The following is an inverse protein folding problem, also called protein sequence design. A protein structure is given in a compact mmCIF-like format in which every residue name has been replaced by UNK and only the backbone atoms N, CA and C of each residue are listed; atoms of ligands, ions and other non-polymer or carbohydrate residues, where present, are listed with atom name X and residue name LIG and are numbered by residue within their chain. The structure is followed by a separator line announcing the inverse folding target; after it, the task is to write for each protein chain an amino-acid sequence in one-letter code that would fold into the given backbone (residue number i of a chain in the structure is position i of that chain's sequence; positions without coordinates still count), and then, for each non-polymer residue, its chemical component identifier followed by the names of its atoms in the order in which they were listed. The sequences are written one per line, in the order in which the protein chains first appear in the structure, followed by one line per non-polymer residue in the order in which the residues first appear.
data_IF_439003504758
#
_entry.id   IF_439003504758
#
_cell.length_a   1.000
_cell.length_b   1.000
_cell.length_c   1.000
_cell.angle_alpha   90.00
_cell.angle_beta   90.00
_cell.angle_gamma   90.00
#
_symmetry.space_group_name_H-M   'P 1'
#
loop_
_entity.id
_entity.type
_entity.pdbx_description
1 polymer ?
#
# COMPACT_ATOMS: atom_id res chain seq x y z
N UNK A 1 17.04 6.29 12.44
CA UNK A 1 16.58 6.55 11.65
C UNK A 1 15.23 6.58 11.60
N UNK A 2 14.23 7.51 11.18
CA UNK A 2 12.55 7.01 11.34
C UNK A 2 12.21 5.96 9.68
N UNK A 3 11.58 5.42 10.63
CA UNK A 3 10.50 4.48 9.71
C UNK A 3 9.75 5.09 8.64
N UNK A 4 8.95 4.47 7.67
CA UNK A 4 8.06 5.25 6.79
C UNK A 4 7.29 4.40 6.43
N UNK A 5 5.62 4.60 6.48
CA UNK A 5 4.40 3.93 6.29
C UNK A 5 3.87 4.18 4.83
N UNK A 6 3.66 3.23 4.33
CA UNK A 6 2.84 3.05 2.99
C UNK A 6 1.33 2.57 3.20
N UNK A 7 0.20 3.77 3.19
CA UNK A 7 -0.80 3.59 3.54
C UNK A 7 -1.99 3.75 2.14
N UNK A 8 -2.51 2.32 1.89
CA UNK A 8 -3.45 2.57 1.03
C UNK A 8 -4.93 2.51 1.93
N UNK A 9 -5.82 3.73 1.12
CA UNK A 9 -7.32 3.24 1.13
C UNK A 9 -7.60 3.23 0.33
N UNK A 10 -8.43 1.66 0.11
CA UNK A 10 -9.10 1.42 -1.14
C UNK A 10 -10.75 2.22 -1.13
N UNK A 11 -11.00 2.92 -2.41
CA UNK A 11 -12.35 3.30 -1.92
C UNK A 11 -13.42 2.39 -2.66
N UNK A 12 -12.63 2.01 -3.74
CA UNK A 12 -13.86 1.46 -4.79
C UNK A 12 -12.69 -0.11 -5.42
N UNK A 13 -13.44 -1.00 -5.85
CA UNK A 13 -12.35 -2.14 -6.69
C UNK A 13 -13.51 -2.66 -7.34
N UNK A 14 -13.54 -2.08 -8.52
CA UNK A 14 -14.16 -2.59 -9.76
C UNK A 14 -14.42 -4.25 -10.17
N UNK A 15 -13.05 -4.51 -10.27
CA UNK A 15 -12.48 -6.05 -10.25
C UNK A 15 -11.00 -6.27 -9.35
N UNK A 16 -12.14 -7.66 -8.43
CA UNK A 16 -11.32 -8.36 -7.55
C UNK A 16 -10.07 -9.35 -7.96
N UNK A 17 -10.48 -10.01 -9.03
CA UNK A 17 -8.98 -11.09 -9.91
C UNK A 17 -8.06 -9.85 -9.98
N UNK A 18 -7.88 -8.69 -10.85
CA UNK A 18 -6.83 -7.60 -11.16
C UNK A 18 -6.30 -7.69 -9.76
N UNK A 19 -7.36 -7.19 -8.63
CA UNK A 19 -6.53 -6.54 -7.53
C UNK A 19 -6.15 -7.66 -6.96
N UNK A 20 -6.23 -9.11 -6.96
CA UNK A 20 -5.88 -10.06 -6.58
C UNK A 20 -4.32 -9.98 -7.16
N UNK A 21 -4.51 -10.24 -8.31
CA UNK A 21 -3.18 -10.51 -9.35
C UNK A 21 -2.30 -9.27 -8.83
N UNK A 22 -2.54 -8.37 -8.62
CA UNK A 22 -1.82 -7.50 -8.57
C UNK A 22 -1.04 -7.62 -7.01
N UNK A 23 -1.52 -7.85 -6.37
CA UNK A 23 -1.11 -8.38 -4.61
C UNK A 23 0.00 -9.41 -5.07
N UNK A 24 -0.18 -10.57 -5.28
CA UNK A 24 0.49 -11.50 -6.04
C UNK A 24 1.56 -11.00 -6.51
N UNK A 25 1.80 -10.30 -7.34
CA UNK A 25 2.65 -9.63 -8.06
C UNK A 25 3.66 -9.09 -7.63
N UNK A 26 3.05 -7.79 -6.42
CA UNK A 26 3.76 -6.61 -6.21
C UNK A 26 4.27 -7.06 -4.54
N UNK A 27 3.32 -8.32 -4.00
CA UNK A 27 3.83 -8.62 -2.20
C UNK A 27 5.17 -8.77 -2.41
N UNK A 28 6.34 -9.74 -3.25
CA UNK A 28 7.62 -9.76 -3.22
C UNK A 28 8.43 -9.15 -3.14
N UNK A 29 7.58 -7.93 -4.17
CA UNK A 29 8.63 -6.37 -4.81
C UNK A 29 8.94 -5.87 -3.21
N UNK A 30 7.32 -5.24 -2.79
CA UNK A 30 7.41 -4.52 -1.87
C UNK A 30 8.84 -5.33 -0.84
N UNK A 31 8.60 -6.79 -0.36
CA UNK A 31 9.30 -7.23 0.30
C UNK A 31 10.65 -6.57 0.06
N UNK A 32 11.08 -6.89 -1.31
CA UNK A 32 12.34 -6.61 -1.52
C UNK A 32 12.99 -5.16 -1.30
N UNK A 33 12.02 -4.19 -1.27
CA UNK A 33 12.56 -3.14 -1.05
C UNK A 33 13.15 -2.44 0.38
N UNK A 34 12.17 -3.92 1.48
CA UNK A 34 12.28 -3.84 3.18
C UNK A 34 10.93 -3.38 3.21
N UNK A 35 10.04 -3.47 2.55
CA UNK A 35 8.73 -3.16 3.29
C UNK A 35 8.16 -4.53 3.88
N UNK A 36 7.68 -4.05 4.96
CA UNK A 36 6.79 -5.44 6.08
C UNK A 36 5.78 -5.07 6.11
N UNK A 37 4.52 -6.34 5.88
CA UNK A 37 3.27 -5.58 6.20
C UNK A 37 2.52 -5.42 7.20
N UNK A 38 1.81 -4.52 7.64
CA UNK A 38 1.36 -4.30 9.23
C UNK A 38 -0.11 -4.43 9.12
N UNK A 39 -1.18 -3.83 7.99
CA UNK A 39 -2.11 -4.17 7.98
C UNK A 39 -2.29 -4.41 6.35
N UNK A 40 -3.41 -5.74 6.24
CA UNK A 40 -3.84 -6.25 4.93
C UNK A 40 -5.05 -6.51 4.61
N UNK A 41 -5.87 -5.15 5.09
CA UNK A 41 -7.70 -5.36 5.39
C UNK A 41 -7.61 -6.12 6.68
N UNK A 42 -8.84 -6.36 7.06
CA UNK A 42 -9.19 -7.09 8.15
C UNK A 42 -10.65 -6.42 8.75
N UNK A 43 -10.41 -7.00 10.39
CA UNK A 43 -11.97 -6.01 10.31
C UNK A 43 -11.49 -4.74 10.91
N UNK A 44 -12.73 -3.99 10.70
CA UNK A 44 -12.97 -2.34 10.71
C UNK A 44 -13.91 -1.93 11.36
N UNK A 45 -13.84 -1.05 11.38
CA UNK A 45 -14.55 -0.25 12.22
C UNK A 45 -14.80 1.87 11.89
N UNK A 46 -15.74 2.41 10.67
CA UNK A 46 -15.24 3.69 10.30
C UNK A 46 -16.30 4.36 11.30
N UNK A 47 -15.54 5.00 12.04
CA UNK A 47 -16.26 5.85 13.29
C UNK A 47 -16.55 7.65 12.90
N UNK A 48 -15.89 7.93 12.18
CA UNK A 48 -16.12 9.46 11.63
C UNK A 48 -15.69 9.26 9.89
N UNK A 49 -16.71 9.82 9.06
CA UNK A 49 -16.31 9.99 7.76
C UNK A 49 -16.58 9.29 6.72
N UNK A 50 -16.06 9.33 5.60
CA UNK A 50 -16.24 8.17 4.25
C UNK A 50 -15.21 7.29 5.13
N UNK A 51 -16.22 5.95 4.57
CA UNK A 51 -15.81 4.55 5.39
C UNK A 51 -14.51 4.21 3.38
N UNK A 52 -13.82 3.71 3.97
CA UNK A 52 -13.21 3.17 2.98
C UNK A 52 -12.86 1.73 3.63
N UNK A 53 -13.84 0.87 2.30
CA UNK A 53 -13.63 -0.97 2.93
C UNK A 53 -12.43 -1.42 3.03
N UNK A 54 -11.31 -1.21 2.67
CA UNK A 54 -10.30 -2.03 2.77
C UNK A 54 -8.90 -1.01 3.25
N UNK A 55 -8.15 -1.16 3.97
CA UNK A 55 -7.16 -0.65 4.35
C UNK A 55 -5.99 -1.45 4.20
N UNK A 56 -4.60 -1.44 3.52
CA UNK A 56 -3.26 -1.60 3.65
C UNK A 56 -1.98 -0.97 4.58
N UNK A 57 -1.58 -1.41 4.78
CA UNK A 57 -0.36 -0.73 5.79
C UNK A 57 0.99 -1.24 5.50
N UNK A 58 1.92 -1.00 4.82
CA UNK A 58 3.33 -1.74 4.68
C UNK A 58 4.09 -0.72 5.59
N UNK A 59 5.08 -0.97 6.17
CA UNK A 59 6.23 -0.18 6.99
C UNK A 59 7.53 -0.45 6.02
N UNK A 60 8.25 0.40 5.92
CA UNK A 60 9.45 0.74 5.64
C UNK A 60 10.88 1.34 6.06
N UNK A 61 11.75 0.58 6.22
CA UNK A 61 13.04 1.10 6.60
C UNK A 61 13.37 2.91 6.94
N UNK A 62 13.16 3.17 5.65
CA UNK A 62 12.30 4.80 5.50
C UNK A 62 11.97 5.41 4.57
N UNK A 63 12.09 6.43 4.34
CA UNK A 63 10.72 7.18 3.48
C UNK A 63 11.50 6.95 2.31
N UNK A 64 12.74 7.16 1.63
CA UNK A 64 13.10 7.29 0.34
C UNK A 64 13.46 5.56 0.29
N UNK A 65 13.44 4.37 0.60
CA UNK A 65 12.77 3.23 0.72
C UNK A 65 11.66 3.31 0.04
N UNK A 66 10.53 3.80 0.65
CA UNK A 66 9.30 3.21 0.30
C UNK A 66 9.28 4.18 -1.21
N UNK A 67 9.27 5.41 -1.14
CA UNK A 67 9.10 5.94 -2.57
C UNK A 67 10.27 5.08 -3.54
N UNK A 68 11.36 4.73 -3.39
CA UNK A 68 12.00 4.00 -4.54
C UNK A 68 11.05 2.97 -4.72
N UNK A 69 10.93 2.12 -3.67
CA UNK A 69 8.99 0.61 -4.29
C UNK A 69 8.67 1.53 -4.98
N UNK A 70 7.73 2.25 -5.03
CA UNK A 70 6.82 3.08 -5.49
C UNK A 70 7.73 3.31 -6.97
N UNK A 71 8.04 4.04 -6.99
CA UNK A 71 8.63 4.65 -8.58
C UNK A 71 9.01 3.24 -9.01
N UNK A 72 9.67 2.24 -8.65
CA UNK A 72 10.19 1.30 -9.00
C UNK A 72 9.50 0.70 -10.39
N UNK A 73 9.83 0.22 -11.51
CA UNK A 73 9.41 0.00 -13.09
C UNK A 73 8.48 -1.38 -12.35
N UNK A 74 9.37 -2.60 -11.85
CA UNK A 74 8.47 -3.65 -11.37
C UNK A 74 7.14 -3.23 -10.41
N UNK A 75 6.86 -2.47 -9.89
CA UNK A 75 6.16 -1.56 -8.81
C UNK A 75 4.83 -1.69 -9.72
N UNK A 76 5.14 -0.44 -10.82
CA UNK A 76 4.12 0.44 -11.67
C UNK A 76 3.78 -0.54 -12.55
N UNK A 77 4.56 -1.54 -13.15
CA UNK A 77 4.20 -2.96 -14.17
C UNK A 77 3.08 -3.34 -12.98
N UNK A 78 3.19 -4.03 -11.94
CA UNK A 78 2.18 -4.63 -11.03
C UNK A 78 1.25 -3.66 -11.26
N UNK A 79 1.01 -2.52 -10.70
CA UNK A 79 0.06 -1.66 -10.08
C UNK A 79 -0.80 -1.42 -11.46
N UNK A 80 -0.16 -1.67 -12.45
CA UNK A 80 -0.91 -1.59 -14.25
C UNK A 80 -1.92 -2.67 -14.08
N UNK A 81 -1.75 -3.76 -13.49
CA UNK A 81 -3.14 -4.74 -13.70
C UNK A 81 -4.12 -4.40 -12.88
N UNK A 82 -4.24 -3.45 -12.15
CA UNK A 82 -5.23 -3.18 -11.27
C UNK A 82 -5.26 -1.53 -11.31
N UNK A 83 -4.55 -0.73 -11.55
CA UNK A 83 -4.79 0.76 -11.68
C UNK A 83 -6.55 1.36 -12.41
N UNK A 84 -6.94 0.56 -13.33
CA UNK A 84 -8.25 1.07 -14.34
C UNK A 84 -9.17 0.86 -13.62
N UNK A 85 -8.96 -0.18 -12.74
CA UNK A 85 -10.30 -0.78 -11.75
C UNK A 85 -10.48 -0.76 -10.21
N UNK A 86 -9.58 0.08 -9.73
CA UNK A 86 -9.04 0.34 -8.56
C UNK A 86 -9.22 1.63 -8.23
N UNK A 87 -10.01 2.18 -7.22
CA UNK A 87 -9.92 3.67 -6.74
C UNK A 87 -9.12 3.41 -5.50
N UNK A 88 -8.34 4.10 -4.93
CA UNK A 88 -8.01 4.47 -3.81
C UNK A 88 -6.77 5.89 -3.65
N UNK A 89 -6.59 5.44 -2.14
CA UNK A 89 -5.73 6.67 -1.86
C UNK A 89 -4.43 5.90 -1.41
N UNK A 90 -3.27 6.53 -1.78
CA UNK A 90 -2.11 5.55 -1.45
C UNK A 90 -1.05 7.18 -0.76
N UNK A 91 -0.38 6.97 0.15
CA UNK A 91 -0.08 8.15 0.73
C UNK A 91 1.64 7.30 1.63
N UNK A 92 2.52 7.66 1.37
CA UNK A 92 3.70 7.38 1.89
C UNK A 92 4.51 9.03 3.31
N UNK A 93 4.11 8.21 4.53
CA UNK A 93 4.19 9.37 5.74
C UNK A 93 5.45 8.79 6.56
N UNK A 94 6.15 9.37 6.82
CA UNK A 94 7.06 9.28 7.69
C UNK A 94 6.67 9.04 9.31
N UNK A 95 7.20 8.08 9.95
CA UNK A 95 7.05 8.09 11.03
C UNK A 95 7.20 8.56 12.22
N UNK A 96 6.65 9.28 13.02
CA UNK A 96 6.66 9.81 14.61
C UNK A 96 8.65 8.95 14.92
N UNK A 97 9.33 9.97 15.14
CA UNK A 97 10.48 9.20 16.12
C UNK A 97 10.43 9.70 17.61
N UNK A 98 10.18 8.95 18.74
CA UNK A 98 10.15 8.64 20.16
C UNK A 98 11.84 9.16 20.68
N UNK A 99 12.71 8.54 19.85
CA UNK A 99 14.21 8.61 20.64
C UNK A 99 14.70 10.01 20.57
#
# INVERSE_FOLDING_TARGET
MKKSYWISLYLKVENQDNLKKYAEVVTPIIKSFGGVPLVRGGKFETLEGETYPRTVIWEFPSHEQAMKCHDSKEYQDGWALAKDTTERNLQIIEGFSTE
#
